data_IF_608282361059
#
_entry.id   IF_608282361059
#
_cell.length_a   1.000
_cell.length_b   1.000
_cell.length_c   1.000
_cell.angle_alpha   90.00
_cell.angle_beta   90.00
_cell.angle_gamma   90.00
#
_symmetry.space_group_name_H-M   'P 1'
#
loop_
_entity.id
_entity.type
_entity.pdbx_description
1 polymer ?
#
# COMPACT_ATOMS: atom_id res chain seq x y z
N UNK A 1 -7.81 -25.57 44.48
CA UNK A 1 -6.70 -24.81 44.15
C UNK A 1 -6.42 -24.00 43.11
N UNK A 2 -5.53 -22.48 43.58
CA UNK A 2 -4.98 -21.69 42.45
C UNK A 2 -4.54 -21.95 41.43
N UNK A 3 -4.51 -21.65 40.18
CA UNK A 3 -3.40 -21.50 39.23
C UNK A 3 -3.16 -19.95 38.99
N UNK A 4 -1.77 -19.67 38.57
CA UNK A 4 -1.39 -18.31 38.56
C UNK A 4 -1.74 -17.59 37.54
N UNK A 5 -2.14 -16.50 38.18
CA UNK A 5 -2.17 -15.15 36.60
C UNK A 5 -0.61 -14.90 36.52
N UNK A 6 -0.35 -15.28 35.89
CA UNK A 6 1.08 -14.45 35.25
C UNK A 6 1.02 -12.85 35.36
N UNK A 7 2.22 -12.23 35.41
CA UNK A 7 2.48 -10.99 36.03
C UNK A 7 2.73 -9.83 35.41
N UNK A 8 3.02 -10.52 34.06
CA UNK A 8 3.98 -9.76 32.97
C UNK A 8 3.05 -9.37 31.53
N UNK A 9 2.07 -9.59 31.40
CA UNK A 9 1.43 -9.68 30.15
C UNK A 9 0.55 -8.38 30.28
N UNK A 10 1.61 -6.54 30.20
CA UNK A 10 1.14 -5.50 29.81
C UNK A 10 0.73 -5.54 28.41
N UNK A 11 -0.47 -5.96 27.60
CA UNK A 11 -1.13 -6.20 26.25
C UNK A 11 -0.71 -4.40 25.49
N UNK A 12 -0.97 -5.02 24.58
CA UNK A 12 -0.66 -3.93 23.24
C UNK A 12 -1.14 -2.54 23.70
N UNK A 13 -1.52 -1.61 25.09
CA UNK A 13 -1.85 -0.42 25.60
C UNK A 13 -0.44 -0.15 26.08
N UNK A 14 0.12 -0.93 26.95
CA UNK A 14 1.47 -0.48 27.47
C UNK A 14 2.10 -0.55 26.15
N UNK A 15 2.16 -1.06 24.84
CA UNK A 15 3.03 -0.42 23.74
C UNK A 15 2.61 0.87 22.94
N UNK A 16 1.77 0.62 22.60
CA UNK A 16 1.73 2.37 22.44
C UNK A 16 1.54 3.38 23.34
N UNK A 17 1.74 3.59 24.62
CA UNK A 17 2.41 4.52 25.50
C UNK A 17 4.04 4.45 25.18
N UNK A 18 4.93 3.96 25.10
CA UNK A 18 5.95 3.96 24.77
C UNK A 18 6.29 4.55 23.59
N UNK A 19 5.51 4.29 22.19
CA UNK A 19 5.22 4.85 21.12
C UNK A 19 5.17 6.54 20.84
N UNK A 20 4.16 7.07 21.39
CA UNK A 20 3.50 8.64 21.65
C UNK A 20 4.65 9.51 22.39
N UNK A 21 5.51 9.39 22.71
CA UNK A 21 6.78 9.97 23.21
C UNK A 21 7.95 11.07 21.94
N UNK A 22 7.49 12.04 21.89
CA UNK A 22 7.57 12.65 20.66
C UNK A 22 9.55 12.96 20.67
N UNK A 23 10.41 12.85 19.13
CA UNK A 23 11.53 12.53 19.06
C UNK A 23 12.46 13.53 19.43
N UNK A 24 12.02 14.89 20.59
CA UNK A 24 12.85 16.05 20.78
C UNK A 24 13.45 15.60 21.79
N UNK A 25 13.64 14.73 22.66
CA UNK A 25 13.86 14.46 24.15
C UNK A 25 15.32 13.56 24.15
N UNK A 26 15.77 13.35 22.43
CA UNK A 26 17.38 12.65 22.52
C UNK A 26 18.50 13.45 22.12
N UNK A 27 18.37 14.63 22.43
CA UNK A 27 19.34 15.43 22.19
C UNK A 27 20.15 16.57 23.38
N UNK A 28 19.80 16.17 24.83
CA UNK A 28 20.14 17.10 26.07
C UNK A 28 20.13 15.85 27.12
N UNK A 29 21.23 14.91 27.04
CA UNK A 29 21.85 14.40 28.38
C UNK A 29 23.09 13.87 27.05
N UNK A 30 24.15 14.53 26.94
CA UNK A 30 25.31 13.89 26.97
C UNK A 30 26.14 15.63 26.73
N UNK A 31 26.26 16.57 27.23
CA UNK A 31 27.03 17.24 28.09
C UNK A 31 27.25 18.40 29.69
N UNK A 32 27.59 17.41 30.39
CA UNK A 32 27.98 18.09 31.35
C UNK A 32 29.20 16.94 32.12
N UNK A 33 30.71 17.38 32.12
CA UNK A 33 31.61 16.75 33.21
C UNK A 33 32.88 16.64 32.62
N UNK A 34 33.47 17.92 32.33
CA UNK A 34 35.00 17.42 31.71
C UNK A 34 35.95 19.12 32.34
N UNK A 35 35.91 19.45 33.50
CA UNK A 35 36.77 20.54 33.56
C UNK A 35 38.21 19.97 33.77
N UNK A 36 38.94 21.15 33.13
CA UNK A 36 40.76 20.84 33.35
C UNK A 36 41.48 21.73 32.80
N UNK A 37 42.14 22.47 33.25
CA UNK A 37 43.08 23.50 33.14
C UNK A 37 44.19 23.60 31.79
N UNK A 38 44.16 24.82 32.01
CA UNK A 38 45.98 25.22 30.91
C UNK A 38 45.71 26.83 30.34
N UNK A 39 46.30 27.73 31.33
CA UNK A 39 47.03 29.08 31.15
C UNK A 39 47.60 28.96 29.79
N UNK A 40 47.72 30.08 29.18
CA UNK A 40 48.58 31.04 28.54
C UNK A 40 48.30 32.65 28.46
N UNK A 41 48.91 33.46 28.71
CA UNK A 41 49.19 34.29 28.73
C UNK A 41 50.30 35.34 27.83
N UNK A 42 49.73 36.90 27.42
CA UNK A 42 50.31 38.01 26.64
C UNK A 42 49.99 37.92 24.72
N UNK A 43 49.81 39.08 24.13
CA UNK A 43 49.60 40.59 24.33
C UNK A 43 50.03 41.22 23.66
N UNK A 44 49.69 42.37 23.35
CA UNK A 44 49.98 43.61 22.60
C UNK A 44 49.09 43.91 21.62
N UNK A 45 48.38 45.23 21.70
CA UNK A 45 48.27 46.25 21.44
C UNK A 45 48.40 46.27 19.55
N UNK A 46 47.36 46.60 18.73
CA UNK A 46 47.21 47.89 18.52
C UNK A 46 48.95 48.01 16.61
N UNK A 47 48.33 47.81 15.35
CA UNK A 47 49.21 48.96 14.79
C UNK A 47 48.06 49.00 13.58
N UNK A 48 47.82 49.80 12.52
CA UNK A 48 47.13 50.40 11.93
C UNK A 48 47.77 50.19 10.60
N UNK A 49 46.70 49.86 9.91
CA UNK A 49 46.93 50.18 8.18
C UNK A 49 45.62 49.26 7.57
N UNK A 50 44.43 50.84 6.61
CA UNK A 50 44.05 50.22 5.08
C UNK A 50 44.07 48.93 4.62
N UNK A 51 42.78 48.31 4.67
CA UNK A 51 42.12 48.16 3.11
C UNK A 51 40.47 47.67 3.26
N UNK A 52 39.80 48.37 2.52
CA UNK A 52 38.63 47.75 2.81
C UNK A 52 38.28 46.59 1.82
N UNK A 53 37.57 45.75 2.02
CA UNK A 53 36.72 44.55 1.59
C UNK A 53 35.69 43.93 2.22
N UNK A 54 34.13 44.45 1.57
CA UNK A 54 32.77 43.87 2.30
C UNK A 54 32.96 42.62 1.64
N UNK A 55 32.45 41.60 2.49
CA UNK A 55 31.06 40.92 1.92
C UNK A 55 30.20 40.65 2.59
N UNK A 56 29.30 40.78 2.43
CA UNK A 56 27.49 41.14 2.58
C UNK A 56 26.76 40.48 1.74
N UNK A 57 26.93 38.98 1.97
CA UNK A 57 25.89 37.82 1.06
C UNK A 57 25.26 37.19 2.02
N UNK A 58 24.05 37.45 1.92
CA UNK A 58 23.12 36.19 2.90
C UNK A 58 23.38 34.99 2.03
N UNK A 59 23.15 33.61 2.16
CA UNK A 59 22.55 32.21 1.27
C UNK A 59 21.43 32.69 1.09
N UNK A 60 21.03 32.18 0.08
CA UNK A 60 19.41 32.16 -0.32
C UNK A 60 18.69 31.08 0.21
N UNK A 61 17.75 31.65 1.49
CA UNK A 61 16.61 30.20 1.99
C UNK A 61 16.06 29.22 0.57
N UNK A 62 16.87 28.35 0.25
CA UNK A 62 16.00 27.11 -1.03
C UNK A 62 14.54 26.60 -0.05
N UNK A 63 13.66 27.55 -0.38
CA UNK A 63 12.07 27.18 0.36
C UNK A 63 12.11 25.49 -0.68
N UNK A 64 12.00 24.72 -0.23
CA UNK A 64 11.76 23.03 -0.80
C UNK A 64 9.97 23.86 -1.52
N UNK A 65 9.99 24.31 -2.34
CA UNK A 65 8.46 24.06 -3.05
C UNK A 65 8.12 22.72 -3.06
N UNK A 66 7.62 21.87 -2.18
CA UNK A 66 6.51 20.89 -2.53
C UNK A 66 5.71 20.66 -3.58
N UNK A 67 6.60 20.25 -4.76
CA UNK A 67 5.97 20.11 -6.01
C UNK A 67 4.38 19.14 -5.58
N UNK A 68 3.61 19.61 -5.61
CA UNK A 68 2.25 19.01 -5.83
C UNK A 68 1.92 18.34 -6.79
N UNK A 69 2.32 17.02 -7.03
CA UNK A 69 1.47 16.68 -8.55
C UNK A 69 0.10 16.40 -8.55
N UNK A 70 0.06 17.90 -9.53
CA UNK A 70 -1.36 17.17 -9.99
C UNK A 70 -1.53 16.65 -11.17
N UNK A 71 -2.22 15.47 -10.32
CA UNK A 71 -3.32 14.49 -11.38
C UNK A 71 -3.99 15.07 -12.06
N UNK A 72 -3.94 14.75 -13.65
CA UNK A 72 -4.99 14.88 -14.40
C UNK A 72 -6.64 14.81 -13.37
N UNK A 73 -7.43 15.69 -13.39
CA UNK A 73 -8.95 15.12 -12.43
C UNK A 73 -9.77 14.15 -12.99
N UNK A 74 -9.25 12.97 -12.15
CA UNK A 74 -10.63 11.86 -12.32
C UNK A 74 -11.79 12.08 -11.38
N UNK A 75 -12.88 11.39 -12.07
CA UNK A 75 -14.19 11.13 -11.54
C UNK A 75 -14.22 10.21 -10.42
N UNK A 76 -15.01 10.22 -9.68
CA UNK A 76 -15.33 9.11 -8.55
C UNK A 76 -15.30 7.72 -9.29
N UNK A 77 -14.47 6.83 -9.04
CA UNK A 77 -14.55 5.13 -9.55
C UNK A 77 -15.88 4.85 -9.09
N UNK A 78 -16.07 3.83 -10.25
CA UNK A 78 -17.39 3.00 -9.85
C UNK A 78 -17.31 2.24 -8.59
N UNK A 79 -18.72 2.01 -7.54
CA UNK A 79 -18.71 0.88 -6.81
C UNK A 79 -19.09 -0.37 -7.28
N UNK A 80 -18.18 -1.48 -6.58
CA UNK A 80 -17.94 -2.63 -7.37
C UNK A 80 -19.08 -3.27 -5.83
N UNK A 81 -19.70 -4.67 -6.53
CA UNK A 81 -19.28 -5.81 -5.60
C UNK A 81 -18.06 -6.01 -5.12
N UNK A 82 -17.80 -6.72 -3.84
CA UNK A 82 -16.72 -7.28 -3.06
C UNK A 82 -16.67 -8.98 -3.28
N UNK A 83 -17.33 -9.14 -4.47
CA UNK A 83 -17.73 -10.90 -4.73
C UNK A 83 -18.06 -11.76 -3.59
N UNK A 84 -17.44 -12.80 -3.86
CA UNK A 84 -17.60 -13.66 -3.02
C UNK A 84 -16.60 -13.76 -1.82
N UNK A 85 -15.09 -13.45 -2.10
CA UNK A 85 -14.02 -14.15 -1.65
C UNK A 85 -13.58 -12.69 -0.89
N UNK A 86 -13.94 -11.53 -0.21
CA UNK A 86 -13.22 -11.03 0.55
C UNK A 86 -12.73 -10.80 1.17
N UNK A 87 -12.97 -11.80 2.82
CA UNK A 87 -12.03 -11.97 3.81
C UNK A 87 -12.25 -10.95 4.76
N UNK A 88 -13.18 -9.61 4.75
CA UNK A 88 -13.11 -8.85 5.48
C UNK A 88 -14.05 -8.62 6.42
N UNK A 89 -14.74 -10.05 6.89
CA UNK A 89 -15.52 -10.09 7.97
C UNK A 89 -16.90 -10.49 7.18
N UNK A 90 -17.15 -10.05 6.38
CA UNK A 90 -18.87 -10.10 5.58
C UNK A 90 -19.46 -11.19 5.64
N UNK A 91 -18.23 -12.35 5.49
CA UNK A 91 -18.51 -13.69 5.09
C UNK A 91 -18.09 -14.68 6.07
N UNK A 92 -18.65 -15.44 6.54
CA UNK A 92 -18.55 -17.07 7.32
C UNK A 92 -17.35 -16.75 8.27
N UNK A 93 -17.65 -15.47 9.11
CA UNK A 93 -16.43 -15.30 10.03
C UNK A 93 -15.10 -14.98 9.27
N UNK A 94 -14.91 -14.83 7.88
CA UNK A 94 -13.91 -14.66 7.92
C UNK A 94 -13.05 -13.61 6.84
N UNK A 95 -12.14 -13.02 8.14
CA UNK A 95 -11.11 -11.83 8.27
C UNK A 95 -9.70 -11.42 8.30
N UNK A 96 -9.41 -11.04 7.22
CA UNK A 96 -8.21 -11.31 6.60
C UNK A 96 -7.18 -9.94 7.47
N UNK A 97 -8.16 -8.73 7.77
CA UNK A 97 -7.94 -7.26 8.02
C UNK A 97 -7.72 -7.58 9.58
N UNK A 98 -7.86 -8.80 10.39
CA UNK A 98 -7.48 -9.28 11.83
C UNK A 98 -6.36 -10.00 11.85
N UNK A 99 -5.62 -10.47 10.87
CA UNK A 99 -4.61 -10.79 10.92
C UNK A 99 -3.38 -10.07 11.42
N UNK A 100 -2.84 -11.22 12.43
CA UNK A 100 -1.15 -10.42 12.36
C UNK A 100 -0.02 -10.17 11.13
N UNK A 101 0.21 -8.85 11.00
CA UNK A 101 0.59 -9.44 10.01
C UNK A 101 0.69 -8.83 8.07
N UNK A 102 -1.23 -8.61 8.12
CA UNK A 102 -1.54 -7.99 7.09
C UNK A 102 -1.56 -6.71 6.40
N UNK A 103 -1.00 -5.68 7.51
CA UNK A 103 -0.54 -4.40 6.89
C UNK A 103 0.69 -4.89 6.34
N UNK A 104 1.39 -5.11 4.91
CA UNK A 104 2.30 -5.33 4.36
C UNK A 104 2.33 -5.33 2.83
N UNK A 105 3.32 -4.95 1.98
CA UNK A 105 3.76 -4.03 0.75
C UNK A 105 3.90 -5.32 0.30
N UNK A 106 4.41 -6.79 0.84
CA UNK A 106 4.46 -7.91 -0.26
C UNK A 106 3.49 -9.11 0.44
N UNK A 107 2.45 -9.50 -0.55
CA UNK A 107 1.58 -10.59 -0.48
C UNK A 107 1.63 -11.81 -0.94
N UNK A 108 2.34 -12.10 -1.34
CA UNK A 108 3.12 -13.58 -1.98
C UNK A 108 2.66 -14.60 -0.93
N UNK A 109 3.10 -14.71 0.62
CA UNK A 109 3.75 -15.39 1.25
C UNK A 109 2.77 -15.90 1.82
N UNK A 110 1.84 -16.74 2.23
CA UNK A 110 0.92 -16.66 3.46
C UNK A 110 1.40 -16.72 5.06
N UNK A 111 0.26 -15.91 5.65
CA UNK A 111 1.07 -15.11 6.71
C UNK A 111 0.77 -16.78 8.03
N UNK A 112 -0.24 -17.49 7.42
CA UNK A 112 -0.78 -18.78 8.44
C UNK A 112 0.20 -20.28 8.07
N UNK A 113 0.69 -20.11 6.90
CA UNK A 113 1.48 -21.31 6.31
C UNK A 113 2.92 -21.32 5.94
N UNK A 114 3.23 -19.94 5.45
CA UNK A 114 4.42 -19.30 4.72
C UNK A 114 4.47 -20.31 3.71
N UNK A 115 3.83 -20.51 2.84
CA UNK A 115 3.32 -20.67 1.90
C UNK A 115 3.91 -19.90 0.94
N UNK A 116 4.10 -19.76 -0.31
CA UNK A 116 4.15 -18.77 -1.57
C UNK A 116 3.33 -19.00 -2.85
N UNK A 117 2.66 -17.65 -3.14
CA UNK A 117 2.33 -17.94 -4.49
C UNK A 117 2.71 -18.22 -5.65
N UNK A 118 2.27 -19.02 -6.83
CA UNK A 118 3.18 -18.85 -7.69
C UNK A 118 2.75 -17.85 -8.53
N UNK A 119 3.97 -17.61 -10.05
CA UNK A 119 3.15 -16.30 -11.37
C UNK A 119 3.78 -15.53 -11.23
N UNK A 120 3.54 -15.35 -12.40
CA UNK A 120 4.84 -13.38 -12.92
C UNK A 120 4.66 -12.38 -11.79
N UNK A 121 5.94 -11.91 -11.43
CA UNK A 121 5.99 -10.58 -10.65
C UNK A 121 5.45 -9.97 -10.82
N UNK A 122 4.18 -9.34 -10.20
CA UNK A 122 3.30 -8.24 -9.90
C UNK A 122 3.55 -7.02 -9.03
N UNK A 123 3.96 -5.52 -9.68
CA UNK A 123 3.61 -4.19 -8.64
C UNK A 123 2.39 -3.79 -8.86
N UNK A 124 1.52 -3.80 -7.66
CA UNK A 124 0.11 -2.79 -7.90
C UNK A 124 0.16 -1.98 -7.25
N UNK A 125 0.29 -0.43 -7.90
CA UNK A 125 0.36 0.68 -7.44
C UNK A 125 -1.07 1.92 -7.68
N UNK A 126 -1.64 1.83 -6.79
CA UNK A 126 -2.42 2.93 -6.38
C UNK A 126 -2.23 4.38 -6.53
N UNK A 127 -2.66 4.61 -6.87
CA UNK A 127 -2.93 6.74 -6.53
C UNK A 127 -4.47 6.94 -5.80
N UNK A 128 -4.33 7.45 -4.87
CA UNK A 128 -5.39 7.67 -4.15
C UNK A 128 -5.67 9.00 -4.78
N UNK A 129 -6.87 9.16 -4.74
CA UNK A 129 -7.19 10.81 -4.74
C UNK A 129 -8.40 11.46 -4.72
N UNK A 130 -8.58 12.61 -4.11
CA UNK A 130 -10.25 13.04 -3.64
C UNK A 130 -10.82 14.02 -5.17
N UNK A 131 -11.55 13.11 -5.83
CA UNK A 131 -12.38 13.59 -6.91
C UNK A 131 -13.45 14.80 -6.37
N UNK A 132 -13.88 15.68 -5.43
CA UNK A 132 -14.05 16.21 -4.85
C UNK A 132 -13.56 17.38 -4.73
N UNK A 133 -12.36 17.32 -4.33
CA UNK A 133 -11.72 18.55 -3.95
C UNK A 133 -10.14 18.50 -4.84
N UNK A 134 -10.54 18.97 -6.55
CA UNK A 134 -8.91 19.27 -7.58
C UNK A 134 -8.27 18.24 -7.33
N UNK A 135 -8.77 16.43 -7.11
CA UNK A 135 -7.92 15.39 -7.33
C UNK A 135 -6.54 15.55 -6.30
N UNK A 136 -6.73 16.17 -4.86
CA UNK A 136 -5.79 16.20 -3.73
C UNK A 136 -5.45 14.85 -3.56
N UNK A 137 -4.20 15.05 -3.44
CA UNK A 137 -3.84 13.55 -2.95
C UNK A 137 -3.91 12.68 -1.72
N UNK A 138 -4.87 11.72 -1.23
CA UNK A 138 -5.32 11.40 0.04
C UNK A 138 -4.72 10.10 1.35
N UNK A 139 -3.55 11.12 1.72
CA UNK A 139 -2.60 10.51 2.76
C UNK A 139 -3.38 9.64 4.08
N UNK A 140 -2.81 8.80 4.01
CA UNK A 140 -3.69 8.08 5.54
C UNK A 140 -4.46 6.86 5.51
N UNK A 141 -5.24 7.17 4.12
CA UNK A 141 -6.40 6.19 3.94
C UNK A 141 -5.38 4.66 3.77
N UNK A 142 -6.26 3.84 4.26
CA UNK A 142 -6.11 2.32 4.07
C UNK A 142 -6.35 1.61 2.77
N UNK A 143 -5.85 0.90 1.47
CA UNK A 143 -6.04 0.17 0.49
C UNK A 143 -6.35 -0.92 1.18
N UNK A 144 -7.27 -2.16 1.06
CA UNK A 144 -7.06 -3.47 0.70
C UNK A 144 -7.30 -3.62 -0.23
N UNK A 145 -6.20 -5.01 -0.64
CA UNK A 145 -5.94 -5.43 -1.87
C UNK A 145 -6.29 -6.81 -1.55
N UNK A 146 -6.76 -7.71 -3.01
CA UNK A 146 -7.15 -8.77 -2.64
C UNK A 146 -7.09 -9.71 -4.69
N UNK A 147 -6.89 -11.24 -4.74
CA UNK A 147 -6.97 -11.18 -6.36
C UNK A 147 -6.85 -12.90 -5.70
N UNK A 148 -7.00 -13.25 -6.91
CA UNK A 148 -6.81 -14.57 -7.37
C UNK A 148 -5.31 -15.19 -7.68
N UNK A 149 -4.86 -16.81 -7.32
CA UNK A 149 -3.52 -17.48 -7.96
C UNK A 149 -3.74 -17.12 -9.55
N UNK A 150 -2.44 -17.60 -9.87
CA UNK A 150 -2.27 -17.75 -11.32
C UNK A 150 -3.48 -18.80 -11.79
N UNK A 151 -4.16 -19.54 -11.15
CA UNK A 151 -4.81 -20.68 -11.79
C UNK A 151 -6.35 -20.37 -11.39
N UNK A 152 -6.29 -19.25 -10.41
CA UNK A 152 -7.68 -18.54 -10.66
C UNK A 152 -8.54 -18.77 -9.16
N UNK A 153 -7.99 -19.65 -8.12
CA UNK A 153 -7.97 -19.84 -7.07
C UNK A 153 -8.18 -18.62 -5.97
N UNK A 154 -8.97 -18.55 -5.02
CA UNK A 154 -8.77 -17.25 -3.92
C UNK A 154 -8.79 -18.20 -2.68
N UNK A 155 -7.31 -17.33 -1.66
CA UNK A 155 -7.36 -18.05 -0.48
C UNK A 155 -7.81 -17.64 0.34
N UNK A 156 -8.50 -19.04 1.83
CA UNK A 156 -9.83 -18.75 2.34
C UNK A 156 -10.77 -18.97 1.87
N UNK A 157 -10.65 -19.60 0.67
CA UNK A 157 -11.84 -19.95 -0.26
C UNK A 157 -11.85 -21.13 -0.58
N UNK A 158 -11.12 -21.23 -1.71
CA UNK A 158 -11.10 -22.24 -3.01
C UNK A 158 -10.57 -23.68 -1.94
N UNK A 159 -11.23 -24.95 -2.68
CA UNK A 159 -10.80 -26.16 -2.09
C UNK A 159 -9.52 -26.32 -2.07
N UNK A 160 -8.74 -26.59 -1.20
CA UNK A 160 -7.26 -27.00 -1.53
C UNK A 160 -6.65 -25.49 -0.90
N UNK A 161 -7.08 -24.17 -0.65
CA UNK A 161 -6.68 -22.95 -0.46
C UNK A 161 -7.28 -22.34 1.05
N UNK A 162 -7.83 -23.47 1.74
CA UNK A 162 -8.63 -22.61 2.81
C UNK A 162 -7.72 -21.89 3.95
N UNK A 163 -6.91 -22.95 4.11
CA UNK A 163 -5.86 -22.72 4.78
C UNK A 163 -4.71 -21.34 4.37
N UNK A 164 -4.72 -21.29 3.16
CA UNK A 164 -3.82 -19.95 2.77
C UNK A 164 -4.40 -18.53 2.96
N UNK A 165 -3.47 -17.52 3.45
CA UNK A 165 -4.03 -16.48 3.58
C UNK A 165 -3.53 -15.26 2.40
N UNK A 166 -2.36 -15.79 1.48
CA UNK A 166 -1.54 -14.79 0.85
C UNK A 166 -2.56 -14.31 -0.51
N UNK A 167 -2.00 -13.52 -1.42
CA UNK A 167 -2.83 -12.55 -2.03
C UNK A 167 -4.27 -11.58 -1.76
N UNK A 168 -3.32 -11.35 -0.32
CA UNK A 168 -4.35 -10.40 0.34
C UNK A 168 -3.37 -9.32 1.43
N UNK A 169 -3.61 -8.05 1.29
CA UNK A 169 -2.87 -7.47 2.00
C UNK A 169 -3.53 -5.70 2.36
N UNK A 170 -3.02 -4.87 3.26
CA UNK A 170 -3.39 -3.92 3.72
C UNK A 170 -2.68 -2.84 3.63
N UNK A 171 -2.36 -1.65 2.90
CA UNK A 171 -1.44 -0.57 2.49
C UNK A 171 -2.15 0.67 2.91
N UNK A 172 -1.80 1.65 4.26
CA UNK A 172 -1.92 3.13 3.96
C UNK A 172 -1.05 3.84 2.51
N UNK A 173 -1.79 4.77 2.55
CA UNK A 173 -1.68 5.81 1.44
C UNK A 173 -0.51 6.64 1.85
N UNK A 174 0.57 7.03 0.86
CA UNK A 174 1.32 8.28 1.99
C UNK A 174 1.30 9.24 1.33
N UNK A 175 1.72 10.41 1.59
CA UNK A 175 1.38 11.95 1.09
C UNK A 175 1.47 12.11 -0.06
N UNK A 176 1.37 11.42 -0.97
CA UNK A 176 1.34 11.46 -2.32
C UNK A 176 0.14 10.55 -2.94
N UNK A 177 -0.87 9.83 -2.25
CA UNK A 177 -2.03 9.54 -2.09
C UNK A 177 -1.51 7.79 -2.58
N UNK A 178 -0.14 7.83 -2.69
CA UNK A 178 0.20 5.97 -3.13
C UNK A 178 -0.22 4.95 -2.18
N UNK A 179 -0.19 4.10 -2.91
CA UNK A 179 -0.06 2.68 -1.49
C UNK A 179 0.51 1.25 -2.99
N UNK A 180 1.49 0.62 -2.48
CA UNK A 180 2.11 -0.60 -3.12
C UNK A 180 2.08 -1.33 -2.73
N UNK A 181 1.45 -2.35 -3.69
CA UNK A 181 1.41 -4.03 -3.05
C UNK A 181 2.88 -4.91 -4.29
N UNK A 182 4.04 -5.63 -3.40
CA UNK A 182 4.03 -6.79 -4.63
C UNK A 182 3.65 -8.08 -4.19
N UNK A 183 2.84 -8.57 -5.72
CA UNK A 183 2.36 -9.64 -5.71
C UNK A 183 2.39 -10.36 -6.96
N UNK A 184 1.57 -11.51 -7.47
CA UNK A 184 2.19 -12.03 -8.83
C UNK A 184 0.85 -11.85 -9.83
N UNK A 185 0.86 -11.30 -11.44
CA UNK A 185 -0.26 -11.19 -11.98
C UNK A 185 -1.38 -12.19 -11.78
N UNK A 186 -3.06 -11.75 -11.69
CA UNK A 186 -3.95 -12.73 -11.32
C UNK A 186 -4.12 -13.88 -12.37
N UNK A 187 -5.05 -14.14 -12.13
CA UNK A 187 -5.36 -15.52 -13.00
C UNK A 187 -6.69 -15.35 -13.76
N UNK A 188 -7.13 -16.13 -14.32
CA UNK A 188 -8.61 -15.83 -15.13
C UNK A 188 -9.49 -17.52 -14.64
N UNK A 189 -10.43 -16.87 -13.83
CA UNK A 189 -11.32 -17.89 -13.32
C UNK A 189 -12.87 -17.81 -14.22
N UNK A 190 -13.17 -18.85 -14.32
CA UNK A 190 -14.58 -19.45 -15.52
C UNK A 190 -15.65 -17.55 -15.07
N UNK A 191 -16.09 -17.18 -16.15
CA UNK A 191 -17.38 -16.00 -16.18
C UNK A 191 -16.74 -14.74 -15.24
N UNK A 192 -14.94 -14.58 -15.15
CA UNK A 192 -14.90 -13.14 -14.78
C UNK A 192 -13.68 -12.91 -15.49
N UNK A 193 -13.62 -11.56 -16.36
CA UNK A 193 -12.19 -10.54 -16.72
C UNK A 193 -11.22 -10.71 -15.45
N UNK A 194 -10.14 -10.97 -15.39
CA UNK A 194 -8.46 -10.82 -14.90
C UNK A 194 -9.05 -9.80 -14.02
N UNK A 195 -8.78 -9.68 -12.70
CA UNK A 195 -8.92 -8.14 -11.71
C UNK A 195 -8.35 -8.53 -10.36
N UNK A 196 -8.40 -7.77 -9.73
CA UNK A 196 -7.93 -7.47 -8.27
C UNK A 196 -8.73 -6.30 -7.91
N UNK A 197 -9.51 -7.13 -7.03
CA UNK A 197 -10.15 -6.31 -6.03
C UNK A 197 -9.58 -5.25 -5.03
N UNK A 198 -10.24 -4.31 -4.85
CA UNK A 198 -9.96 -3.61 -3.59
C UNK A 198 -10.50 -2.40 -2.50
N UNK A 199 -10.81 -2.66 -1.52
CA UNK A 199 -11.39 -1.75 -0.23
C UNK A 199 -10.62 -0.38 -0.11
N UNK A 200 -11.01 0.90 0.25
CA UNK A 200 -10.85 1.64 0.39
C UNK A 200 -11.18 2.15 2.27
N UNK A 201 -10.16 2.42 3.00
CA UNK A 201 -10.96 2.75 4.45
C UNK A 201 -9.99 4.44 4.77
N UNK A 202 -11.27 4.56 5.71
CA UNK A 202 -10.98 6.29 6.37
C UNK A 202 -9.37 6.32 6.73
N UNK A 203 -8.91 4.68 7.33
CA UNK A 203 -7.53 4.88 7.72
C UNK A 203 -7.46 3.17 8.23
N UNK A 204 -6.01 2.97 8.45
CA UNK A 204 -6.16 1.28 8.90
C UNK A 204 -6.47 1.27 10.41
N UNK A 205 -6.36 2.31 11.28
CA UNK A 205 -7.54 1.96 12.49
C UNK A 205 -8.72 1.43 12.43
N UNK A 206 -9.18 1.92 10.99
CA UNK A 206 -10.56 1.40 10.40
C UNK A 206 -11.02 0.38 9.38
N UNK A 207 -10.14 0.20 8.96
CA UNK A 207 -9.36 -1.95 7.84
C UNK A 207 -9.94 -2.54 9.09
N UNK A 208 -10.95 -3.33 9.94
CA UNK A 208 -10.81 -3.82 10.82
C UNK A 208 -12.49 -4.75 10.17
N UNK A 209 -13.26 -4.31 9.01
CA UNK A 209 -14.03 -4.97 8.14
C UNK A 209 -15.21 -4.10 7.40
N UNK A 210 -15.81 -5.01 6.50
CA UNK A 210 -16.67 -4.40 5.43
C UNK A 210 -17.41 -3.05 5.98
N UNK A 211 -18.09 -2.95 6.90
CA UNK A 211 -19.14 -1.88 7.10
C UNK A 211 -18.22 -0.54 7.44
N UNK A 212 -16.93 -0.67 7.82
CA UNK A 212 -15.91 0.49 7.54
C UNK A 212 -15.88 0.96 6.23
N UNK A 213 -15.78 -0.01 4.99
CA UNK A 213 -15.39 0.22 3.81
C UNK A 213 -16.18 1.64 3.36
N UNK A 214 -15.03 2.78 2.93
CA UNK A 214 -16.27 3.55 2.24
C UNK A 214 -15.95 3.51 0.61
N UNK A 215 -15.22 2.88 -0.07
CA UNK A 215 -15.37 2.41 -1.42
C UNK A 215 -14.96 1.19 -1.79
N UNK A 216 -15.44 0.29 -2.55
CA UNK A 216 -15.14 -0.94 -2.94
C UNK A 216 -15.22 -1.19 -4.32
N UNK A 217 -14.13 -1.35 -5.11
CA UNK A 217 -13.65 -1.64 -6.54
C UNK A 217 -13.48 -3.01 -7.09
N UNK A 218 -12.83 -2.88 -8.08
CA UNK A 218 -12.21 -4.07 -9.15
C UNK A 218 -10.99 -3.15 -9.78
N UNK A 219 -9.88 -3.37 -10.44
CA UNK A 219 -9.07 -2.86 -11.03
C UNK A 219 -9.21 -4.03 -12.13
N UNK A 220 -9.39 -3.86 -12.80
CA UNK A 220 -9.04 -4.57 -14.87
C UNK A 220 -8.10 -4.85 -15.14
N UNK A 221 -7.62 -6.23 -15.72
CA UNK A 221 -6.08 -6.07 -15.96
C UNK A 221 -6.27 -6.04 -17.79
N UNK A 222 -5.48 -5.65 -18.62
CA UNK A 222 -5.39 -5.31 -20.27
C UNK A 222 -5.52 -6.57 -20.82
N UNK A 223 -6.17 -6.82 -22.12
CA UNK A 223 -6.54 -8.37 -22.35
C UNK A 223 -5.02 -8.69 -23.29
N UNK A 224 -4.74 -7.62 -23.46
CA UNK A 224 -2.77 -8.39 -24.53
C UNK A 224 -1.65 -8.51 -23.42
N UNK A 225 -1.59 -8.13 -21.91
CA UNK A 225 -1.15 -8.20 -20.80
C UNK A 225 -1.76 -9.88 -20.41
N UNK A 226 -2.90 -9.46 -19.95
CA UNK A 226 -3.59 -11.11 -19.92
C UNK A 226 -3.32 -12.25 -21.09
N UNK A 227 -3.46 -12.09 -22.14
CA UNK A 227 -2.65 -13.16 -23.38
C UNK A 227 -1.34 -13.49 -23.16
N UNK A 228 -0.56 -12.14 -23.17
CA UNK A 228 1.08 -12.56 -22.64
C UNK A 228 1.35 -13.24 -21.74
N UNK A 229 0.67 -12.65 -20.71
CA UNK A 229 0.86 -13.83 -19.41
C UNK A 229 0.79 -15.28 -19.31
N UNK A 230 -1.08 -15.30 -19.79
CA UNK A 230 -1.47 -16.87 -20.08
C UNK A 230 -0.71 -17.78 -20.50
N UNK A 231 0.20 -17.37 -21.59
CA UNK A 231 0.69 -17.96 -22.75
C UNK A 231 1.76 -19.02 -22.01
N UNK A 232 2.37 -18.38 -20.86
CA UNK A 232 2.72 -19.51 -19.06
C UNK A 232 1.91 -20.69 -18.55
N UNK A 233 2.89 -21.73 -19.28
CA UNK A 233 1.76 -23.21 -18.60
C UNK A 233 1.32 -23.36 -17.04
N UNK A 234 2.08 -22.58 -15.97
CA UNK A 234 1.86 -22.19 -14.69
C UNK A 234 0.89 -21.36 -14.75
N UNK A 235 -0.27 -20.69 -15.42
CA UNK A 235 -1.58 -19.82 -15.20
C UNK A 235 -2.09 -21.04 -16.02
N UNK A 236 -2.54 -22.44 -15.82
CA UNK A 236 -3.69 -22.87 -15.72
C UNK A 236 -4.20 -23.23 -16.87
N UNK A 237 -5.62 -23.03 -16.30
CA UNK A 237 -7.12 -22.93 -17.61
C UNK A 237 -6.99 -21.11 -17.95
N UNK A 238 -6.40 -20.45 -17.18
CA UNK A 238 -6.03 -19.09 -17.58
C UNK A 238 -6.66 -18.34 -19.00
N UNK A 239 -5.59 -18.87 -19.77
CA UNK A 239 -6.05 -18.71 -21.45
C UNK A 239 -7.42 -19.29 -21.61
N UNK A 240 -7.50 -20.22 -21.63
CA UNK A 240 -9.10 -21.17 -22.01
C UNK A 240 -10.50 -19.80 -21.42
N UNK A 241 -10.20 -19.37 -20.00
CA UNK A 241 -11.11 -18.81 -19.44
C UNK A 241 -11.22 -17.40 -19.69
N UNK A 242 -9.78 -16.86 -19.82
CA UNK A 242 -9.89 -15.65 -20.92
C UNK A 242 -10.97 -15.59 -22.50
N UNK A 243 -10.55 -16.88 -23.02
CA UNK A 243 -10.80 -16.79 -24.69
C UNK A 243 -12.62 -17.00 -24.34
N UNK A 244 -13.51 -17.16 -23.04
CA UNK A 244 -14.61 -17.50 -22.61
C UNK A 244 -15.28 -15.91 -22.30
N UNK A 245 -14.72 -14.86 -22.28
CA UNK A 245 -15.07 -13.82 -21.49
C UNK A 245 -15.05 -12.58 -22.25
N UNK A 246 -15.33 -11.87 -21.77
CA UNK A 246 -15.43 -10.10 -22.69
C UNK A 246 -15.43 -9.13 -21.78
N UNK A 247 -15.03 -7.74 -21.59
CA UNK A 247 -15.53 -7.24 -20.41
C UNK A 247 -16.36 -6.62 -21.05
N UNK A 248 -17.54 -6.63 -22.20
CA UNK A 248 -18.97 -6.43 -22.77
C UNK A 248 -19.66 -7.51 -21.99
N UNK A 249 -19.01 -8.71 -21.32
CA UNK A 249 -19.90 -9.81 -21.00
C UNK A 249 -19.59 -10.53 -20.01
N UNK A 250 -18.60 -9.34 -19.16
CA UNK A 250 -18.23 -9.87 -17.48
C UNK A 250 -19.43 -8.80 -17.06
N UNK A 251 -20.06 -9.82 -15.87
CA UNK A 251 -21.25 -8.55 -15.13
C UNK A 251 -20.69 -7.83 -14.40
N UNK A 252 -19.59 -7.45 -13.93
CA UNK A 252 -19.01 -6.19 -13.32
C UNK A 252 -18.67 -4.87 -14.18
N UNK A 253 -17.80 -5.35 -15.48
CA UNK A 253 -17.05 -4.53 -16.16
C UNK A 253 -17.73 -4.05 -17.36
N UNK A 254 -19.46 -4.68 -17.65
CA UNK A 254 -20.26 -4.59 -18.58
C UNK A 254 -20.94 -3.55 -19.19
N UNK A 255 -21.27 -2.31 -17.85
CA UNK A 255 -21.78 -0.86 -17.86
C UNK A 255 -20.44 0.21 -17.72
N UNK A 256 -19.41 -0.16 -17.73
CA UNK A 256 -18.06 0.46 -17.91
C UNK A 256 -16.63 0.45 -17.51
N UNK A 257 -15.87 0.49 -17.67
CA UNK A 257 -14.59 0.15 -16.84
C UNK A 257 -13.61 1.07 -17.36
N UNK A 258 -13.33 2.07 -17.65
CA UNK A 258 -12.23 3.36 -18.38
C UNK A 258 -11.61 3.93 -16.81
N UNK A 259 -12.72 3.60 -15.57
CA UNK A 259 -11.73 4.30 -14.67
C UNK A 259 -11.16 2.86 -14.14
N UNK A 260 -11.59 1.89 -14.12
CA UNK A 260 -11.05 0.89 -13.21
C UNK A 260 -9.90 -0.05 -14.37
N UNK A 261 -9.87 0.10 -15.35
CA UNK A 261 -8.27 -0.54 -16.32
C UNK A 261 -6.86 0.24 -16.01
N UNK A 262 -6.44 -0.57 -15.60
CA UNK A 262 -5.02 -0.32 -15.39
C UNK A 262 -4.12 -0.40 -16.33
N UNK A 263 -3.40 0.76 -16.31
CA UNK A 263 -2.35 1.28 -16.91
C UNK A 263 -1.04 -0.06 -16.63
N UNK A 264 -0.98 -1.00 -17.44
CA UNK A 264 0.11 -1.96 -17.26
C UNK A 264 1.39 -1.63 -17.93
N UNK A 265 3.06 -2.08 -16.88
CA UNK A 265 3.79 -2.16 -17.94
C UNK A 265 5.11 -2.83 -17.28
N UNK A 266 5.94 -2.96 -18.23
CA UNK A 266 6.97 -4.16 -18.10
C UNK A 266 6.52 -5.68 -18.75
N UNK A 267 7.11 -6.51 -18.51
CA UNK A 267 7.46 -7.82 -18.70
C UNK A 267 7.43 -9.06 -17.70
N UNK A 268 7.28 -10.21 -18.47
CA UNK A 268 7.42 -11.54 -17.38
C UNK A 268 9.28 -11.69 -16.76
N UNK A 269 10.01 -11.16 -17.41
CA UNK A 269 11.49 -11.20 -17.07
C UNK A 269 11.94 -9.94 -15.66
N UNK A 270 11.04 -8.93 -16.08
CA UNK A 270 12.04 -7.67 -14.73
C UNK A 270 10.60 -7.73 -14.00
N UNK A 271 9.34 -8.32 -14.30
CA UNK A 271 8.38 -8.41 -13.53
C UNK A 271 7.52 -6.97 -14.38
N UNK A 272 5.67 -7.22 -14.54
CA UNK A 272 5.25 -6.32 -13.97
C UNK A 272 4.77 -5.34 -13.37
N UNK A 273 3.98 -3.95 -13.49
CA UNK A 273 3.86 -2.83 -13.13
C UNK A 273 2.26 -2.68 -12.93
N UNK A 274 1.33 -3.19 -12.55
CA UNK A 274 -0.09 -2.22 -12.80
C UNK A 274 -0.15 -1.15 -12.00
N UNK A 275 -0.87 0.00 -12.80
CA UNK A 275 -1.10 1.60 -11.86
C UNK A 275 -2.58 1.70 -12.17
N UNK A 276 -3.24 2.24 -11.18
CA UNK A 276 -4.39 2.61 -11.12
C UNK A 276 -4.77 4.17 -9.96
N UNK A 277 -4.87 5.10 -11.34
CA UNK A 277 -5.35 6.22 -9.75
C UNK A 277 -7.01 6.73 -10.10
N UNK A 278 -7.20 5.82 -8.84
CA UNK A 278 -8.53 6.07 -7.68
C UNK A 278 -9.14 7.08 -7.18
N UNK A 279 -10.26 7.66 -7.87
CA UNK A 279 -10.98 9.12 -7.60
C UNK A 279 -12.15 8.99 -6.07
N UNK A 280 -11.69 8.86 -5.04
CA UNK A 280 -13.75 8.96 -4.15
C UNK A 280 -13.74 10.45 -4.09
N UNK A 281 -15.04 10.37 -3.31
CA UNK A 281 -15.15 11.67 -2.89
C UNK A 281 -15.84 11.82 -1.30
N UNK A 282 -14.67 12.57 -0.75
CA UNK A 282 -15.13 12.95 0.43
C UNK A 282 -14.51 14.07 1.26
#
# INVERSE_FOLDING_TARGET
MQEQQDKYDLGLNADLAMWMRSPMARRRVLQMGAAGLGLLLAGCQAITSSDQAQPGGAPPSGGSESSSVAYDCISTIPGETAGPYPADGSQASLNALELSGIVRQDIRTSLSTNNTAGGAPLTIDFTLVNAADNCTPLEGYAIYAWHCTEDGNYSMYSEGFTDEDYLRGVQPTDADGKASFQSIFPGCYTGRWPHIHFEIYPSLAEATGSANAVQTSQLAMPESDCTTVYSDASYGNSANNLSNITLATDNIFSDGYDLQMATVTGNATDGYTAQLTVGIAV
#
